data_IF_455007173281
#
_entry.id   IF_455007173281
#
_cell.length_a   1.000
_cell.length_b   1.000
_cell.length_c   1.000
_cell.angle_alpha   90.00
_cell.angle_beta   90.00
_cell.angle_gamma   90.00
#
_symmetry.space_group_name_H-M   'P 1'
#
loop_
_entity.id
_entity.type
_entity.pdbx_description
1 polymer ?
#
# COMPACT_ATOMS: atom_id res chain seq x y z
N UNK A 1 8.78 7.05 -61.68
CA UNK A 1 8.17 6.84 -60.88
C UNK A 1 9.17 5.86 -59.63
N UNK A 2 10.24 5.55 -59.96
CA UNK A 2 11.25 4.81 -58.97
C UNK A 2 12.48 5.63 -58.75
N UNK A 3 12.98 6.46 -59.08
CA UNK A 3 14.11 7.37 -59.19
C UNK A 3 14.20 8.28 -57.93
N UNK A 4 12.89 8.55 -57.05
CA UNK A 4 12.82 9.58 -56.27
C UNK A 4 12.86 8.81 -54.58
N UNK A 5 12.74 7.35 -54.64
CA UNK A 5 12.81 6.78 -53.54
C UNK A 5 14.63 6.22 -53.18
N UNK A 6 15.63 6.27 -53.94
CA UNK A 6 16.91 5.51 -53.97
C UNK A 6 17.24 6.78 -53.55
N UNK A 7 17.15 8.31 -53.75
CA UNK A 7 18.19 9.46 -53.35
C UNK A 7 17.74 9.62 -51.35
N UNK A 8 16.64 9.15 -50.77
CA UNK A 8 16.45 9.36 -49.71
C UNK A 8 16.88 8.66 -48.50
N UNK A 9 17.30 7.60 -49.39
CA UNK A 9 17.24 6.28 -48.59
C UNK A 9 18.99 5.75 -48.36
N UNK A 10 20.12 6.94 -49.40
CA UNK A 10 21.27 7.07 -48.57
C UNK A 10 22.09 7.99 -47.95
N UNK A 11 21.12 8.91 -47.60
CA UNK A 11 21.82 9.81 -46.49
C UNK A 11 21.34 9.67 -45.22
N UNK A 12 20.36 9.01 -44.35
CA UNK A 12 20.10 8.31 -43.73
C UNK A 12 21.04 7.93 -42.41
N UNK A 13 21.92 6.88 -43.11
CA UNK A 13 22.74 5.53 -42.61
C UNK A 13 24.06 5.99 -42.61
N UNK A 14 24.52 7.32 -43.11
CA UNK A 14 25.96 7.68 -43.02
C UNK A 14 26.74 8.58 -41.97
N UNK A 15 25.61 8.78 -40.63
CA UNK A 15 26.05 10.06 -39.64
C UNK A 15 25.42 9.38 -38.65
N UNK A 16 26.03 8.38 -37.70
CA UNK A 16 26.00 7.72 -36.39
C UNK A 16 27.24 7.01 -36.28
N UNK A 17 28.38 8.02 -35.93
CA UNK A 17 29.47 7.16 -35.19
C UNK A 17 30.60 8.67 -35.23
N UNK A 18 31.05 8.79 -33.97
CA UNK A 18 31.91 9.94 -33.32
C UNK A 18 32.20 10.90 -33.64
N UNK A 19 31.47 11.69 -31.74
CA UNK A 19 32.13 12.54 -31.03
C UNK A 19 30.90 12.62 -29.91
N UNK A 20 31.47 12.74 -28.66
CA UNK A 20 31.08 13.38 -27.43
C UNK A 20 30.48 14.25 -27.24
N UNK A 21 29.20 14.90 -27.21
CA UNK A 21 28.48 16.45 -27.18
C UNK A 21 28.63 16.57 -25.91
N UNK A 22 29.42 17.63 -25.00
CA UNK A 22 29.44 18.34 -24.30
C UNK A 22 28.46 18.96 -24.00
N UNK A 23 27.62 19.55 -22.60
CA UNK A 23 26.51 19.65 -22.56
C UNK A 23 26.51 21.54 -22.59
N UNK A 24 28.09 21.54 -22.85
CA UNK A 24 27.83 23.21 -22.80
C UNK A 24 27.95 23.69 -23.84
N UNK A 25 27.59 22.91 -25.08
CA UNK A 25 27.62 23.86 -26.79
C UNK A 25 25.96 23.91 -26.82
N UNK A 26 25.15 23.85 -25.75
CA UNK A 26 23.73 24.08 -26.02
C UNK A 26 23.11 26.24 -25.29
N UNK A 27 24.49 26.37 -24.60
CA UNK A 27 24.27 27.85 -24.18
C UNK A 27 24.77 28.83 -25.26
N UNK A 28 25.21 28.54 -26.34
CA UNK A 28 25.91 29.25 -27.00
C UNK A 28 25.01 30.20 -28.33
N UNK A 29 23.79 29.50 -28.32
CA UNK A 29 22.44 30.59 -29.32
C UNK A 29 21.07 30.57 -28.25
N UNK A 30 21.05 30.72 -27.24
CA UNK A 30 20.33 31.59 -26.45
C UNK A 30 20.93 32.96 -25.93
N UNK A 31 21.14 34.04 -26.81
CA UNK A 31 21.08 35.03 -26.30
C UNK A 31 21.25 35.42 -24.97
N UNK A 32 23.09 35.63 -24.34
CA UNK A 32 22.73 36.42 -22.95
C UNK A 32 24.01 37.28 -23.14
N UNK A 33 23.90 38.95 -23.06
CA UNK A 33 24.63 39.54 -23.22
C UNK A 33 26.06 39.58 -22.40
N UNK A 34 27.16 39.70 -23.06
CA UNK A 34 28.79 39.88 -22.38
C UNK A 34 28.49 40.36 -20.57
N UNK A 35 28.36 39.15 -19.68
CA UNK A 35 28.75 39.37 -18.58
C UNK A 35 30.41 38.76 -18.60
N UNK A 36 31.05 40.15 -18.03
CA UNK A 36 32.30 39.49 -17.30
C UNK A 36 32.23 38.00 -16.85
N UNK A 37 32.81 37.25 -16.82
CA UNK A 37 33.25 35.98 -15.86
C UNK A 37 34.04 36.44 -14.38
N UNK A 38 33.78 36.77 -13.61
CA UNK A 38 34.75 37.69 -12.70
C UNK A 38 34.49 35.73 -12.30
N UNK A 39 35.96 35.17 -12.21
CA UNK A 39 35.71 33.61 -11.71
C UNK A 39 36.57 33.96 -9.99
N UNK A 40 35.35 34.13 -9.20
CA UNK A 40 35.21 34.25 -7.75
C UNK A 40 36.38 33.35 -7.43
N UNK A 41 37.02 33.42 -6.61
CA UNK A 41 38.26 33.23 -6.21
C UNK A 41 37.50 31.48 -4.68
N UNK A 42 38.26 30.47 -4.63
CA UNK A 42 37.66 29.66 -3.57
C UNK A 42 37.41 30.13 -2.89
N UNK A 43 37.85 31.32 -1.99
CA UNK A 43 37.28 31.73 -0.52
C UNK A 43 36.26 32.48 -0.84
N UNK A 44 35.64 33.15 -1.89
CA UNK A 44 34.22 34.06 -2.34
C UNK A 44 33.68 33.08 -2.32
N UNK A 45 33.29 31.91 -3.14
CA UNK A 45 32.68 30.47 -3.37
C UNK A 45 32.22 30.42 -1.91
N UNK A 46 33.49 30.11 -0.79
CA UNK A 46 32.81 29.70 0.29
C UNK A 46 31.64 30.78 1.11
N UNK A 47 32.10 32.23 1.15
CA UNK A 47 31.22 33.46 1.55
C UNK A 47 30.32 33.16 0.91
N UNK A 48 29.74 32.88 -0.60
CA UNK A 48 28.79 33.70 -1.31
C UNK A 48 27.65 32.23 -1.19
N UNK A 49 27.88 31.09 -0.64
CA UNK A 49 26.95 30.01 -0.24
C UNK A 49 27.20 30.41 1.41
N UNK A 50 26.27 30.92 2.21
CA UNK A 50 25.61 30.86 3.46
C UNK A 50 25.82 29.65 3.99
N UNK A 51 26.32 29.12 4.57
CA UNK A 51 25.98 27.42 5.43
C UNK A 51 24.47 27.15 4.88
N UNK A 52 24.13 26.14 4.15
CA UNK A 52 23.06 25.32 4.16
C UNK A 52 22.05 25.58 5.45
N UNK A 53 21.27 25.63 5.39
CA UNK A 53 19.98 25.49 6.70
C UNK A 53 20.57 24.50 7.59
N UNK A 54 21.19 24.19 8.35
CA UNK A 54 21.23 23.07 8.80
C UNK A 54 19.64 22.57 9.55
N UNK A 55 19.59 21.27 8.92
CA UNK A 55 17.90 20.84 8.94
C UNK A 55 17.79 20.99 10.50
N UNK A 56 16.34 21.07 10.81
CA UNK A 56 16.16 21.08 12.27
C UNK A 56 15.37 20.02 12.59
N UNK A 57 16.08 19.46 13.65
CA UNK A 57 16.33 17.88 14.45
C UNK A 57 15.27 17.16 13.75
N UNK A 58 16.42 16.08 13.34
CA UNK A 58 15.76 14.74 12.56
C UNK A 58 15.27 13.77 13.08
N UNK A 59 14.46 14.41 13.49
CA UNK A 59 12.69 13.30 14.18
C UNK A 59 12.26 12.27 12.87
N UNK A 60 13.16 11.71 12.10
CA UNK A 60 12.72 10.84 10.98
C UNK A 60 14.41 9.84 10.58
N UNK A 61 14.32 9.02 9.77
CA UNK A 61 15.46 8.01 9.50
C UNK A 61 16.25 8.05 8.92
N UNK A 62 17.53 8.45 9.50
CA UNK A 62 18.29 8.48 8.10
C UNK A 62 19.20 7.62 7.68
N UNK A 63 19.40 7.64 6.26
CA UNK A 63 19.77 6.31 5.52
C UNK A 63 21.48 6.09 6.00
N UNK A 64 21.90 5.39 6.31
CA UNK A 64 23.03 5.11 7.13
C UNK A 64 24.27 4.19 6.14
N UNK A 65 23.73 3.49 5.04
CA UNK A 65 23.86 2.70 4.10
C UNK A 65 23.92 3.59 2.51
N UNK A 66 24.53 4.25 1.95
CA UNK A 66 24.09 5.55 0.98
C UNK A 66 24.58 4.37 -0.22
N UNK A 67 25.01 3.29 -0.20
CA UNK A 67 25.36 2.59 -1.38
C UNK A 67 24.32 1.05 -1.86
N UNK A 68 23.54 1.56 -0.82
CA UNK A 68 22.30 0.42 -0.64
C UNK A 68 20.80 1.30 -1.61
N UNK A 69 21.16 0.42 -2.97
CA UNK A 69 20.12 1.54 -3.91
C UNK A 69 17.89 0.85 -3.95
N UNK A 70 18.28 -0.37 -2.48
CA UNK A 70 17.10 -1.06 -2.45
C UNK A 70 16.88 -2.33 -2.50
N UNK A 71 16.11 -3.26 -2.77
CA UNK A 71 15.79 -4.52 -3.44
C UNK A 71 15.13 -4.12 -4.43
N UNK A 72 15.70 -4.52 -5.83
CA UNK A 72 15.14 -5.30 -6.87
C UNK A 72 13.43 -5.61 -6.89
N UNK A 73 12.26 -5.13 -6.42
CA UNK A 73 10.88 -5.81 -6.77
C UNK A 73 10.49 -5.50 -8.09
N UNK A 74 9.84 -7.02 -8.14
CA UNK A 74 8.91 -7.44 -9.28
C UNK A 74 7.16 -6.60 -9.45
N UNK A 75 6.93 -6.28 -7.78
CA UNK A 75 5.23 -5.49 -7.88
C UNK A 75 5.25 -4.65 -9.03
N UNK A 76 4.25 -4.55 -9.10
CA UNK A 76 4.17 -3.17 -10.10
C UNK A 76 4.18 -1.57 -9.55
N UNK A 77 3.58 -1.58 -8.43
CA UNK A 77 3.71 -0.52 -7.67
C UNK A 77 4.22 -1.18 -6.09
N UNK A 78 5.42 -0.23 -5.14
CA UNK A 78 5.57 -0.60 -3.84
C UNK A 78 6.40 0.36 -3.34
N UNK A 79 5.76 0.88 -1.99
CA UNK A 79 5.91 1.77 -0.56
C UNK A 79 6.89 1.32 0.44
N UNK A 80 7.43 2.01 0.91
CA UNK A 80 7.87 2.02 2.42
C UNK A 80 7.93 2.87 3.33
N UNK A 81 7.35 3.32 3.96
CA UNK A 81 7.08 4.85 4.95
C UNK A 81 7.46 4.30 6.17
N UNK A 82 8.00 5.38 6.73
CA UNK A 82 8.35 5.23 8.42
C UNK A 82 6.57 6.04 9.13
N UNK A 83 6.26 5.12 10.08
CA UNK A 83 5.11 5.74 10.75
C UNK A 83 5.22 6.70 11.28
N UNK A 84 5.84 6.91 12.09
CA UNK A 84 6.29 8.42 13.11
C UNK A 84 6.80 9.56 12.17
N UNK A 85 7.54 9.60 11.49
CA UNK A 85 7.95 11.05 10.46
C UNK A 85 7.02 10.87 9.19
N UNK A 86 6.57 9.71 8.65
CA UNK A 86 5.86 9.99 7.26
C UNK A 86 7.36 10.05 6.33
N UNK A 87 8.28 9.41 7.06
CA UNK A 87 9.65 9.78 5.72
C UNK A 87 9.23 8.47 4.60
N UNK A 88 9.25 8.95 3.41
CA UNK A 88 9.15 7.48 2.50
C UNK A 88 10.85 6.93 2.50
N UNK A 89 10.75 5.97 2.89
CA UNK A 89 12.13 4.73 2.86
C UNK A 89 12.39 4.09 1.46
N UNK A 90 11.53 4.08 1.10
CA UNK A 90 11.38 3.85 -0.12
C UNK A 90 10.03 3.46 -1.65
N UNK A 91 10.17 3.70 -3.06
CA UNK A 91 8.91 3.64 -3.09
C UNK A 91 9.23 3.72 -4.85
N UNK A 92 8.58 2.81 -5.59
CA UNK A 92 8.22 2.41 -7.62
C UNK A 92 6.73 2.72 -7.17
N UNK A 93 6.62 3.86 -8.43
CA UNK A 93 5.11 4.16 -8.93
C UNK A 93 4.35 4.32 -7.58
N UNK A 94 4.38 5.23 -6.79
CA UNK A 94 3.41 4.82 -5.54
C UNK A 94 2.33 5.63 -5.82
N UNK A 95 2.64 6.51 -6.69
CA UNK A 95 1.12 7.26 -7.15
C UNK A 95 0.12 6.40 -8.30
N UNK A 96 0.89 5.56 -8.72
CA UNK A 96 -0.19 4.66 -9.51
C UNK A 96 -1.19 3.94 -9.44
N UNK A 97 -2.09 4.26 -9.95
CA UNK A 97 -3.53 3.81 -9.76
C UNK A 97 -3.49 2.54 -10.19
N UNK A 98 -4.22 1.46 -8.94
CA UNK A 98 -4.49 -0.08 -9.24
C UNK A 98 -5.37 -0.65 -9.04
N UNK A 99 -6.22 -1.28 -9.18
CA UNK A 99 -7.17 -2.25 -8.05
C UNK A 99 -6.82 -2.84 -7.16
N UNK A 100 -7.22 -2.86 -5.98
CA UNK A 100 -6.75 -3.02 -4.73
C UNK A 100 -7.41 -4.65 -4.31
N UNK A 101 -8.60 -5.03 -4.93
CA UNK A 101 -8.83 -6.10 -4.18
C UNK A 101 -9.25 -5.64 -3.12
N UNK A 102 -9.41 -7.33 -2.14
CA UNK A 102 -10.11 -7.31 -0.48
C UNK A 102 -9.44 -6.16 0.43
N UNK A 103 -8.15 -5.72 -0.27
CA UNK A 103 -7.96 -4.56 1.01
C UNK A 103 -9.22 -3.71 0.95
N UNK A 104 -10.25 -3.34 0.11
CA UNK A 104 -11.18 -2.66 -0.25
C UNK A 104 -12.17 -2.97 1.36
N UNK A 105 -12.29 -4.16 2.24
CA UNK A 105 -12.43 -4.53 3.17
C UNK A 105 -12.02 -3.59 4.83
N UNK A 106 -10.79 -3.16 4.43
CA UNK A 106 -10.17 -2.26 5.76
C UNK A 106 -11.60 -0.78 5.72
N UNK A 107 -11.64 -0.24 4.57
CA UNK A 107 -12.68 0.27 4.61
C UNK A 107 -13.71 0.47 5.12
N UNK A 108 -14.59 -0.86 4.77
CA UNK A 108 -15.64 -1.26 5.20
C UNK A 108 -15.86 -1.23 6.45
N UNK A 109 -14.85 -2.28 7.15
CA UNK A 109 -14.46 -2.20 8.17
C UNK A 109 -14.73 -1.01 9.55
N UNK A 110 -13.70 -0.18 8.59
CA UNK A 110 -13.72 1.09 9.52
C UNK A 110 -14.99 2.10 9.32
N UNK A 111 -16.04 2.04 8.16
CA UNK A 111 -17.13 2.28 8.10
C UNK A 111 -18.22 1.66 9.00
N UNK A 112 -18.18 0.57 8.88
CA UNK A 112 -18.92 -0.43 9.52
C UNK A 112 -18.85 -0.01 11.49
N UNK A 113 -17.57 0.14 11.42
CA UNK A 113 -17.43 0.52 13.44
C UNK A 113 -17.76 1.83 13.76
N UNK A 114 -17.62 3.10 12.60
CA UNK A 114 -17.59 4.22 12.85
C UNK A 114 -19.09 4.62 13.49
N UNK A 115 -20.03 3.44 12.82
CA UNK A 115 -21.73 3.46 13.23
C UNK A 115 -21.94 3.05 14.70
N UNK A 116 -21.17 2.55 15.43
CA UNK A 116 -20.91 1.76 16.87
C UNK A 116 -21.69 1.30 17.04
N UNK A 117 -21.63 0.05 16.39
CA UNK A 117 -22.61 -1.27 16.23
C UNK A 117 -22.37 -2.41 17.27
N UNK A 118 -23.35 -2.67 17.56
CA UNK A 118 -23.36 -3.68 19.20
C UNK A 118 -22.73 -5.03 18.60
N UNK A 119 -21.14 -5.25 18.71
CA UNK A 119 -20.20 -5.94 18.24
C UNK A 119 -20.62 -7.33 18.86
N UNK A 120 -21.70 -7.94 19.91
CA UNK A 120 -22.01 -8.61 20.65
C UNK A 120 -23.45 -9.30 20.45
N UNK A 121 -23.85 -8.33 19.40
CA UNK A 121 -25.32 -9.12 18.69
C UNK A 121 -24.95 -10.38 17.64
N UNK A 122 -25.91 -11.20 18.22
CA UNK A 122 -25.70 -12.27 17.44
C UNK A 122 -26.36 -12.36 16.65
N UNK A 123 -25.84 -12.70 15.34
CA UNK A 123 -26.68 -12.66 14.10
C UNK A 123 -26.85 -13.43 13.34
N UNK A 124 -27.72 -13.55 12.20
CA UNK A 124 -27.82 -14.87 11.40
C UNK A 124 -27.53 -14.37 9.57
N UNK A 125 -26.35 -15.03 9.16
CA UNK A 125 -25.82 -14.81 7.82
C UNK A 125 -27.52 -15.57 7.08
N UNK A 126 -27.92 -14.68 5.85
CA UNK A 126 -28.80 -14.59 4.94
C UNK A 126 -28.25 -15.71 3.60
N UNK A 127 -28.12 -16.60 3.09
CA UNK A 127 -27.68 -17.01 1.99
C UNK A 127 -28.56 -16.22 0.37
N UNK A 128 -29.24 -15.40 0.88
CA UNK A 128 -29.62 -15.48 -0.14
C UNK A 128 -29.39 -13.40 -0.43
N UNK A 129 -29.18 -12.87 0.60
CA UNK A 129 -28.78 -11.11 0.89
C UNK A 129 -27.11 -11.52 0.88
N UNK A 130 -26.41 -12.63 1.59
CA UNK A 130 -25.23 -11.91 1.74
C UNK A 130 -23.92 -12.59 1.29
N UNK A 131 -24.93 -14.02 0.17
CA UNK A 131 -23.66 -14.64 -0.47
C UNK A 131 -23.32 -13.86 -1.72
N UNK A 132 -21.65 -13.61 -1.47
CA UNK A 132 -21.15 -13.13 -2.44
C UNK A 132 -19.57 -14.39 -2.77
N UNK A 133 -19.63 -14.65 -3.65
CA UNK A 133 -18.67 -15.82 -4.58
C UNK A 133 -17.31 -15.20 -4.83
N UNK A 134 -16.04 -15.54 -5.10
CA UNK A 134 -14.38 -15.13 -5.32
C UNK A 134 -14.30 -15.17 -3.76
N UNK A 135 -13.85 -16.26 -2.80
CA UNK A 135 -13.58 -16.28 -1.58
C UNK A 135 -13.72 -17.52 -0.77
N UNK A 136 -13.51 -18.14 0.15
CA UNK A 136 -13.32 -18.91 0.83
C UNK A 136 -14.80 -18.49 2.13
N UNK A 137 -15.99 -19.62 2.50
CA UNK A 137 -16.97 -18.80 2.79
C UNK A 137 -16.91 -20.02 4.70
N UNK A 138 -16.54 -19.13 5.30
CA UNK A 138 -16.10 -19.88 6.56
C UNK A 138 -17.26 -20.10 7.81
N UNK A 139 -18.34 -18.88 7.07
CA UNK A 139 -19.56 -18.78 8.44
C UNK A 139 -20.59 -19.56 7.53
N UNK A 140 -21.14 -20.48 8.53
CA UNK A 140 -22.42 -21.06 7.73
C UNK A 140 -23.55 -20.03 7.90
N UNK A 141 -24.25 -20.59 6.83
CA UNK A 141 -25.98 -19.83 6.79
C UNK A 141 -26.45 -20.22 7.96
N UNK A 142 -27.62 -18.36 8.88
CA UNK A 142 -28.41 -20.07 9.94
C UNK A 142 -27.80 -20.29 11.45
N UNK A 143 -26.33 -19.83 11.55
CA UNK A 143 -25.98 -20.20 12.70
C UNK A 143 -25.44 -19.55 13.65
N UNK A 144 -26.30 -18.82 14.24
CA UNK A 144 -26.01 -17.74 14.90
C UNK A 144 -24.40 -17.33 15.29
N UNK A 145 -23.89 -16.02 14.90
CA UNK A 145 -22.61 -15.70 15.19
C UNK A 145 -22.71 -14.43 15.36
N UNK A 146 -21.46 -13.91 16.55
CA UNK A 146 -21.58 -12.57 16.78
C UNK A 146 -21.25 -11.69 15.73
N UNK A 147 -21.80 -10.64 15.57
CA UNK A 147 -21.34 -9.45 14.70
C UNK A 147 -19.52 -9.40 15.02
N UNK A 148 -18.95 -9.24 15.89
CA UNK A 148 -17.46 -9.11 16.23
C UNK A 148 -16.52 -10.70 15.79
N UNK A 149 -17.32 -11.90 15.34
CA UNK A 149 -17.05 -13.19 14.43
C UNK A 149 -16.90 -12.49 13.14
N UNK A 150 -18.10 -12.05 12.71
CA UNK A 150 -18.19 -11.73 11.22
C UNK A 150 -17.24 -10.64 10.38
N UNK A 151 -17.07 -9.88 11.47
CA UNK A 151 -16.36 -8.97 11.35
C UNK A 151 -14.42 -9.76 11.00
N UNK A 152 -14.23 -10.65 12.16
CA UNK A 152 -13.13 -10.96 12.31
C UNK A 152 -12.95 -12.19 10.67
N UNK A 153 -14.33 -12.88 10.75
CA UNK A 153 -14.46 -13.58 8.84
C UNK A 153 -13.81 -12.42 8.14
N UNK A 154 -13.97 -11.69 8.21
CA UNK A 154 -14.18 -10.83 7.39
C UNK A 154 -12.89 -10.07 6.82
N UNK A 155 -12.21 -9.85 7.71
CA UNK A 155 -10.49 -9.15 8.07
C UNK A 155 -9.41 -10.19 7.68
N UNK A 156 -9.62 -11.51 8.64
CA UNK A 156 -8.90 -12.67 8.72
C UNK A 156 -8.51 -13.45 7.79
N UNK A 157 -10.05 -14.08 7.48
CA UNK A 157 -9.93 -15.34 6.60
C UNK A 157 -10.37 -14.24 4.78
N UNK A 158 -10.43 -12.94 5.02
CA UNK A 158 -10.87 -12.23 3.99
C UNK A 158 -12.33 -12.57 3.17
N UNK A 159 -13.41 -13.34 3.98
CA UNK A 159 -15.00 -14.05 4.03
C UNK A 159 -15.36 -12.64 3.04
N UNK A 160 -15.55 -12.60 1.88
CA UNK A 160 -16.56 -12.03 1.24
C UNK A 160 -17.77 -11.87 1.66
N UNK A 161 -19.09 -12.87 1.55
CA UNK A 161 -19.87 -12.81 2.15
C UNK A 161 -20.39 -12.66 3.63
N UNK A 162 -19.31 -12.56 4.66
CA UNK A 162 -18.95 -12.18 5.94
C UNK A 162 -19.19 -10.38 5.48
N UNK A 163 -18.17 -10.23 4.54
CA UNK A 163 -18.19 -8.52 4.34
C UNK A 163 -19.28 -7.85 4.26
N UNK A 164 -20.47 -8.76 3.45
CA UNK A 164 -21.71 -8.62 2.71
C UNK A 164 -22.43 -8.26 3.66
N UNK A 165 -22.79 -9.58 4.89
CA UNK A 165 -23.45 -9.31 5.82
C UNK A 165 -23.33 -8.13 7.10
N UNK A 166 -22.17 -7.70 6.93
CA UNK A 166 -21.73 -6.60 8.07
C UNK A 166 -22.60 -4.85 7.02
N UNK A 167 -22.29 -4.95 5.84
CA UNK A 167 -22.66 -3.96 5.28
C UNK A 167 -24.42 -4.33 5.56
N UNK A 168 -25.12 -5.54 5.00
CA UNK A 168 -27.01 -5.54 5.88
C UNK A 168 -26.37 -5.27 7.02
N UNK A 169 -26.19 -5.69 8.30
CA UNK A 169 -26.59 -5.03 9.40
C UNK A 169 -26.27 -4.28 9.56
N UNK A 170 -25.39 -3.42 8.71
CA UNK A 170 -25.81 -1.74 9.03
C UNK A 170 -26.66 -0.74 9.08
N UNK A 171 -27.41 -1.79 8.26
CA UNK A 171 -28.88 -0.95 8.06
C UNK A 171 -28.96 0.06 6.83
N UNK A 172 -27.18 0.40 6.11
CA UNK A 172 -27.18 1.06 5.30
C UNK A 172 -27.77 0.13 3.83
N UNK A 173 -28.27 0.81 2.88
CA UNK A 173 -27.97 0.36 1.23
C UNK A 173 -26.97 0.08 0.95
N UNK A 174 -26.46 -0.67 0.00
CA UNK A 174 -24.99 -0.81 -0.66
C UNK A 174 -24.74 0.55 -1.34
N UNK A 175 -25.91 1.20 -1.86
CA UNK A 175 -24.65 2.43 -2.52
C UNK A 175 -25.02 3.33 -1.21
N UNK A 176 -25.47 3.38 -0.40
CA UNK A 176 -25.84 4.27 0.64
C UNK A 176 -23.82 3.86 1.25
N UNK A 177 -23.70 3.07 1.47
CA UNK A 177 -22.40 2.00 2.00
C UNK A 177 -21.56 2.73 1.68
N UNK A 178 -21.58 2.12 0.26
CA UNK A 178 -20.04 2.48 -0.92
C UNK A 178 -19.87 4.24 -0.87
N UNK A 179 -20.97 4.97 -0.79
CA UNK A 179 -20.90 6.76 -0.69
C UNK A 179 -20.15 6.77 0.76
N UNK A 180 -20.45 5.98 1.42
CA UNK A 180 -19.98 6.71 2.55
C UNK A 180 -18.56 6.40 2.97
N UNK A 181 -17.83 4.69 2.47
CA UNK A 181 -16.92 4.63 1.83
C UNK A 181 -16.17 5.77 1.34
N UNK A 182 -16.39 6.04 0.44
CA UNK A 182 -15.92 7.57 -0.70
C UNK A 182 -15.65 8.39 0.01
N UNK A 183 -16.82 9.01 1.11
CA UNK A 183 -17.10 10.09 1.55
C UNK A 183 -15.92 9.95 2.84
N UNK A 184 -15.14 8.90 3.29
CA UNK A 184 -14.65 8.83 4.41
C UNK A 184 -13.16 8.61 3.81
N UNK A 185 -12.91 7.89 2.51
CA UNK A 185 -11.28 8.34 1.76
C UNK A 185 -11.28 9.38 1.53
N UNK A 186 -12.21 10.39 1.26
CA UNK A 186 -11.95 11.80 0.99
C UNK A 186 -11.36 12.80 2.45
N UNK A 187 -12.37 11.97 3.39
CA UNK A 187 -11.71 12.79 4.98
C UNK A 187 -10.26 12.13 5.27
N UNK A 188 -9.72 11.30 4.86
CA UNK A 188 -8.48 11.00 4.66
C UNK A 188 -7.24 11.30 3.85
N UNK A 189 -7.71 12.02 3.12
CA UNK A 189 -7.68 12.74 1.96
C UNK A 189 -6.65 11.64 0.93
N UNK A 190 -7.48 11.01 0.53
CA UNK A 190 -7.04 9.55 -0.09
C UNK A 190 -7.84 9.71 -1.61
N UNK A 191 -7.64 11.21 -2.19
CA UNK A 191 -8.14 12.18 -3.25
C UNK A 191 -7.99 10.86 -4.70
N UNK A 192 -7.57 10.17 -4.80
CA UNK A 192 -7.18 9.11 -5.98
C UNK A 192 -7.69 7.78 -5.68
N UNK A 193 -8.60 7.67 -4.74
CA UNK A 193 -8.92 6.34 -3.97
C UNK A 193 -10.55 6.22 -4.13
N UNK A 194 -10.86 5.51 -5.45
CA UNK A 194 -12.10 5.09 -5.03
C UNK A 194 -12.93 3.87 -5.22
N UNK A 195 -14.11 3.51 -4.54
CA UNK A 195 -14.71 2.54 -4.29
C UNK A 195 -15.76 2.00 -4.82
N UNK A 196 -15.91 1.58 -5.87
CA UNK A 196 -16.98 0.52 -6.21
C UNK A 196 -18.32 -0.27 -5.83
N UNK A 197 -17.23 -0.52 -5.04
CA UNK A 197 -18.21 -2.11 -3.85
C UNK A 197 -17.14 -2.34 -2.14
N UNK A 198 -18.13 -3.23 -1.56
CA UNK A 198 -18.08 -3.39 0.02
C UNK A 198 -16.72 -5.10 0.04
N UNK A 199 -16.36 -5.30 -1.10
CA UNK A 199 -15.60 -6.42 -0.77
C UNK A 199 -14.01 -6.81 -1.73
N UNK A 200 -13.81 -5.66 -2.75
CA UNK A 200 -12.72 -5.57 -3.70
C UNK A 200 -13.12 -6.52 -4.36
N UNK A 201 -13.78 -6.65 -5.60
CA UNK A 201 -14.63 -7.54 -6.26
C UNK A 201 -14.81 -6.86 -7.98
N UNK A 202 -15.07 -5.77 -7.64
CA UNK A 202 -15.01 -4.74 -8.60
C UNK A 202 -13.75 -4.26 -8.85
N UNK A 203 -12.92 -4.13 -10.58
CA UNK A 203 -11.79 -3.90 -10.54
C UNK A 203 -11.46 -2.29 -10.41
N UNK A 204 -12.55 -1.69 -10.68
CA UNK A 204 -12.52 -0.19 -10.28
C UNK A 204 -12.38 0.19 -9.38
N UNK A 205 -13.00 -0.71 -7.97
CA UNK A 205 -12.21 -0.15 -6.69
C UNK A 205 -10.99 -0.32 -6.26
N UNK A 206 -10.41 1.07 -7.03
CA UNK A 206 -8.65 1.23 -7.04
C UNK A 206 -8.35 2.54 -5.85
N UNK A 207 -7.04 2.14 -5.84
CA UNK A 207 -5.96 3.32 -4.79
C UNK A 207 -4.83 3.30 -5.29
N UNK A 208 -4.15 3.93 -4.77
CA UNK A 208 -2.03 4.31 -5.25
C UNK A 208 -1.79 3.93 -3.51
N UNK A 209 -0.12 3.19 -3.79
CA UNK A 209 0.19 2.81 -2.84
C UNK A 209 0.93 3.92 -1.45
N UNK A 210 0.96 5.04 -2.03
CA UNK A 210 0.81 6.21 -1.18
C UNK A 210 -0.69 6.29 -0.12
N UNK A 211 -1.48 6.24 -1.18
CA UNK A 211 -3.19 6.42 0.21
C UNK A 211 -3.20 4.96 0.60
N UNK A 212 -3.25 3.87 0.24
CA UNK A 212 -3.29 2.70 0.74
C UNK A 212 -2.29 2.86 2.56
N UNK A 213 -1.05 3.57 2.53
CA UNK A 213 -0.80 3.36 3.69
C UNK A 213 -1.39 4.16 4.66
N UNK A 214 -2.25 5.30 4.12
CA UNK A 214 -3.31 5.81 4.90
C UNK A 214 -4.44 5.29 5.54
N UNK A 215 -4.94 4.40 4.24
CA UNK A 215 -5.56 3.20 5.27
C UNK A 215 -5.18 2.07 5.57
N UNK A 216 -3.54 2.03 5.90
CA UNK A 216 -3.24 1.13 6.90
C UNK A 216 -3.07 1.87 8.16
N UNK A 217 -3.45 3.26 8.10
CA UNK A 217 -2.99 3.71 9.68
C UNK A 217 -4.16 3.57 10.05
N UNK A 218 -5.12 4.43 9.41
CA UNK A 218 -6.03 4.41 10.16
C UNK A 218 -7.28 3.05 10.74
N UNK A 219 -7.00 1.73 10.12
CA UNK A 219 -7.29 0.82 10.20
C UNK A 219 -6.30 0.17 11.47
N UNK A 220 -4.89 0.39 11.92
CA UNK A 220 -4.07 0.31 12.65
C UNK A 220 -4.63 0.95 14.35
N UNK A 221 -5.47 2.19 13.92
CA UNK A 221 -5.75 2.99 15.34
C UNK A 221 -6.76 2.52 15.75
N UNK A 222 -7.46 2.36 15.23
CA UNK A 222 -8.86 1.05 15.21
C UNK A 222 -8.52 -0.21 16.18
N UNK A 223 -8.80 -0.02 17.62
CA UNK A 223 -8.66 -1.17 18.15
C UNK A 223 -8.68 -2.33 17.89
N UNK A 224 -10.36 -2.48 17.44
CA UNK A 224 -11.19 -3.94 17.06
C UNK A 224 -10.25 -4.61 15.58
N UNK A 225 -10.11 -3.39 14.61
CA UNK A 225 -9.53 -3.87 13.28
C UNK A 225 -7.57 -4.44 13.44
N UNK A 226 -7.28 -3.70 14.23
CA UNK A 226 -5.96 -3.79 14.86
C UNK A 226 -5.80 -5.41 15.62
N UNK A 227 -6.31 -5.42 16.65
CA UNK A 227 -6.70 -7.34 16.84
C UNK A 227 -6.47 -8.12 15.73
N UNK A 228 -7.35 -8.03 14.70
CA UNK A 228 -7.75 -9.04 14.16
C UNK A 228 -6.68 -9.25 12.94
N UNK A 229 -5.93 -7.76 12.39
CA UNK A 229 -4.68 -7.93 11.57
C UNK A 229 -3.48 -8.56 12.00
N UNK A 230 -3.80 -8.75 13.12
CA UNK A 230 -2.67 -9.46 13.85
C UNK A 230 -2.65 -10.96 13.85
N UNK A 231 -3.96 -11.27 14.17
CA UNK A 231 -3.94 -12.97 14.41
C UNK A 231 -3.24 -13.71 13.11
N UNK A 232 -2.63 -14.73 13.88
CA UNK A 232 -2.20 -15.39 12.40
C UNK A 232 -3.28 -16.32 12.38
N UNK A 233 -4.22 -17.15 13.04
CA UNK A 233 -5.33 -17.71 12.99
C UNK A 233 -6.06 -17.32 13.67
N UNK A 234 -7.68 -17.03 13.82
CA UNK A 234 -8.93 -16.76 14.43
C UNK A 234 -9.76 -17.79 14.66
N UNK A 235 -10.17 -18.38 15.49
CA UNK A 235 -11.19 -19.28 15.87
C UNK A 235 -12.31 -18.76 16.06
N UNK A 236 -13.78 -19.25 15.76
CA UNK A 236 -15.26 -18.71 15.58
C UNK A 236 -15.69 -19.90 16.51
N UNK A 237 -16.72 -19.69 16.90
CA UNK A 237 -17.35 -20.43 18.04
C UNK A 237 -18.70 -20.10 17.43
N UNK A 238 -19.94 -20.53 17.25
CA UNK A 238 -21.02 -20.70 16.94
C UNK A 238 -22.01 -20.73 17.73
N UNK A 239 -23.29 -20.62 17.94
CA UNK A 239 -24.08 -20.64 18.82
C UNK A 239 -24.71 -22.15 18.69
N UNK A 240 -24.63 -22.96 18.01
CA UNK A 240 -24.72 -24.31 17.82
C UNK A 240 -23.42 -24.99 18.38
N UNK A 241 -22.28 -24.31 18.95
CA UNK A 241 -21.45 -25.18 19.76
C UNK A 241 -20.34 -25.58 18.90
N UNK A 242 -20.55 -25.10 17.05
CA UNK A 242 -19.77 -25.30 16.56
C UNK A 242 -18.47 -24.78 15.93
N UNK A 243 -17.38 -25.12 16.37
CA UNK A 243 -15.88 -24.13 16.06
C UNK A 243 -15.41 -24.22 14.43
N UNK A 244 -14.93 -22.97 13.76
CA UNK A 244 -14.34 -22.94 12.64
C UNK A 244 -13.00 -22.07 13.13
N UNK A 245 -11.90 -22.52 12.58
CA UNK A 245 -10.70 -22.22 12.73
C UNK A 245 -10.02 -21.40 11.46
N UNK A 246 -9.99 -20.26 10.81
CA UNK A 246 -9.81 -19.47 9.82
C UNK A 246 -8.42 -18.55 10.13
N UNK A 247 -7.62 -19.38 8.82
CA UNK A 247 -6.03 -18.63 8.55
C UNK A 247 -5.93 -17.39 8.42
N UNK A 248 -4.79 -16.59 8.72
CA UNK A 248 -4.99 -15.01 8.15
C UNK A 248 -4.52 -14.98 7.03
N UNK A 249 -4.79 -14.06 5.86
CA UNK A 249 -4.33 -14.19 4.31
C UNK A 249 -3.24 -13.63 3.98
N UNK A 250 -2.57 -12.66 5.16
CA UNK A 250 -1.05 -12.46 5.49
C UNK A 250 -0.01 -13.46 5.86
N UNK A 251 0.52 -13.71 4.94
CA UNK A 251 1.31 -15.11 4.89
C UNK A 251 3.26 -13.90 5.83
N UNK A 252 2.65 -13.09 6.01
CA UNK A 252 4.11 -12.07 6.99
C UNK A 252 3.65 -12.93 8.40
N UNK A 253 2.48 -13.03 8.53
CA UNK A 253 2.51 -13.27 9.99
C UNK A 253 2.87 -14.85 10.43
N UNK A 254 3.17 -15.33 9.63
CA UNK A 254 3.70 -17.07 9.49
C UNK A 254 5.51 -16.70 9.04
N UNK A 255 6.32 -15.93 9.53
CA UNK A 255 7.51 -15.68 8.79
C UNK A 255 8.26 -14.92 9.92
N UNK A 256 9.98 -15.21 9.71
CA UNK A 256 10.23 -14.45 10.91
C UNK A 256 10.21 -12.94 11.06
N UNK A 257 9.45 -12.18 10.46
CA UNK A 257 9.15 -10.69 10.23
C UNK A 257 8.17 -10.99 11.71
N UNK A 258 7.44 -11.88 12.23
CA UNK A 258 6.58 -11.78 13.24
C UNK A 258 7.17 -12.95 14.70
N UNK A 259 8.61 -12.72 14.27
CA UNK A 259 9.39 -13.31 15.67
C UNK A 259 10.36 -12.28 15.84
N UNK A 260 10.75 -12.18 17.57
CA UNK A 260 11.56 -11.22 18.06
C UNK A 260 13.10 -11.43 17.42
N UNK A 261 13.58 -10.49 16.73
CA UNK A 261 13.07 -9.31 17.72
C UNK A 261 12.08 -8.17 16.50
N UNK A 262 11.44 -8.67 15.75
CA UNK A 262 10.68 -8.22 15.06
C UNK A 262 9.19 -8.41 15.20
N UNK A 263 7.78 -7.53 15.14
CA UNK A 263 6.87 -8.22 15.22
C UNK A 263 5.82 -7.40 14.30
N UNK A 264 4.57 -8.19 13.78
CA UNK A 264 3.80 -7.70 12.55
C UNK A 264 2.37 -6.92 12.97
N UNK A 265 2.74 -5.51 13.21
CA UNK A 265 1.52 -4.88 13.48
C UNK A 265 0.15 -4.53 13.20
N UNK A 266 -0.18 -5.16 11.79
CA UNK A 266 -0.96 -5.42 11.09
C UNK A 266 -0.79 -5.77 9.49
N UNK A 267 -2.06 -5.69 8.57
CA UNK A 267 -1.85 -5.96 7.32
C UNK A 267 -3.24 -6.72 7.04
N UNK A 268 -3.73 -6.20 5.37
CA UNK A 268 -4.93 -6.80 4.69
C UNK A 268 -3.68 -7.05 3.17
N UNK A 269 -4.52 -8.38 2.76
CA UNK A 269 -4.24 -8.81 1.24
C UNK A 269 -5.20 -8.51 0.76
N UNK A 270 -5.01 -8.70 -0.48
CA UNK A 270 -5.80 -8.20 -1.97
C UNK A 270 -5.77 -9.14 -3.23
N UNK A 271 -6.95 -9.82 -3.75
CA UNK A 271 -5.92 -10.63 -4.95
C UNK A 271 -7.31 -10.17 -6.41
N UNK A 272 -7.44 -9.77 -7.34
CA UNK A 272 -8.05 -9.63 -8.31
C UNK A 272 -7.27 -9.89 -9.53
N UNK A 273 -7.81 -10.61 -10.87
CA UNK A 273 -7.03 -10.55 -11.86
C UNK A 273 -5.89 -9.40 -12.63
N UNK A 274 -6.82 -8.40 -12.37
CA UNK A 274 -6.68 -7.04 -12.80
C UNK A 274 -5.76 -6.39 -11.56
N UNK A 275 -5.86 -6.88 -10.26
CA UNK A 275 -4.93 -6.18 -9.20
C UNK A 275 -3.46 -6.57 -8.93
N UNK A 276 -3.49 -8.01 -9.73
CA UNK A 276 -2.47 -8.60 -9.37
C UNK A 276 -2.25 -9.12 -7.66
N UNK A 277 -1.31 -9.66 -7.21
CA UNK A 277 -1.39 -10.16 -5.73
C UNK A 277 -1.15 -8.42 -5.04
N UNK A 278 -2.01 -8.40 -4.29
CA UNK A 278 -1.49 -7.19 -3.27
C UNK A 278 -1.20 -7.27 -1.80
N UNK A 279 -0.38 -6.92 -1.20
CA UNK A 279 -0.21 -6.98 0.34
C UNK A 279 -0.18 -5.27 0.69
N UNK A 280 -0.55 -4.74 2.05
CA UNK A 280 -0.39 -3.88 2.84
C UNK A 280 0.00 -4.40 4.15
N UNK A 281 1.13 -3.83 4.75
CA UNK A 281 1.60 -4.56 5.95
C UNK A 281 2.08 -3.42 7.18
N UNK A 282 1.89 -3.50 8.32
CA UNK A 282 2.96 -2.59 9.01
C UNK A 282 3.64 -4.00 9.93
N UNK A 283 5.50 -3.39 9.74
CA UNK A 283 6.51 -4.70 10.60
C UNK A 283 7.19 -3.74 11.73
N UNK A 284 6.99 -4.18 13.07
CA UNK A 284 7.83 -3.44 13.98
C UNK A 284 9.05 -4.33 14.19
N UNK A 285 10.19 -2.81 14.37
CA UNK A 285 11.51 -3.63 15.03
C UNK A 285 12.39 -2.44 16.01
N UNK A 286 12.23 -3.00 16.75
CA UNK A 286 13.20 -2.06 17.86
C UNK A 286 12.51 -0.38 18.70
N UNK A 287 11.23 -0.56 18.27
CA UNK A 287 10.19 -0.27 18.38
C UNK A 287 9.75 1.07 17.22
N UNK A 288 10.58 1.23 16.34
CA UNK A 288 10.25 1.70 15.10
C UNK A 288 9.56 0.90 14.35
N UNK A 289 8.49 1.58 13.50
CA UNK A 289 7.59 0.44 13.03
C UNK A 289 7.56 1.52 11.68
N UNK A 290 7.36 0.32 10.81
CA UNK A 290 7.37 0.64 8.87
C UNK A 290 6.04 0.08 8.46
N UNK A 291 5.57 0.84 7.22
CA UNK A 291 4.70 0.66 6.66
C UNK A 291 4.86 0.28 4.97
N UNK A 292 4.44 -1.04 4.79
CA UNK A 292 4.65 -2.18 3.41
C UNK A 292 3.83 -1.98 2.59
N UNK A 293 4.15 -1.45 1.51
CA UNK A 293 2.62 -1.25 0.67
C UNK A 293 3.17 -2.33 -1.00
N UNK A 294 2.76 -3.36 -1.27
CA UNK A 294 3.33 -4.14 -2.23
C UNK A 294 1.74 -4.60 -3.27
N UNK A 295 1.46 -3.43 -4.78
CA UNK A 295 1.05 -3.77 -5.52
C UNK A 295 1.30 -4.49 -6.63
N UNK A 296 0.57 -5.17 -6.94
CA UNK A 296 0.39 -6.39 -8.12
C UNK A 296 1.67 -7.10 -8.54
N UNK A 297 1.98 -7.19 -7.46
CA UNK A 297 2.87 -9.04 -7.43
C UNK A 297 2.25 -9.86 -8.40
N UNK A 298 3.26 -10.96 -8.79
CA UNK A 298 2.84 -12.05 -9.83
C UNK A 298 2.13 -13.27 -8.91
N UNK A 299 2.61 -13.33 -7.85
CA UNK A 299 2.72 -14.92 -7.00
C UNK A 299 1.86 -13.97 -5.52
N UNK A 300 1.00 -15.03 -4.92
CA UNK A 300 0.82 -14.82 -3.42
C UNK A 300 1.89 -15.09 -2.35
N UNK A 301 3.07 -15.83 -3.02
CA UNK A 301 4.00 -15.91 -2.24
C UNK A 301 5.26 -14.82 -2.69
N UNK A 302 5.22 -14.35 -3.91
CA UNK A 302 5.81 -13.18 -4.44
C UNK A 302 5.51 -11.49 -3.59
N UNK A 303 4.29 -11.58 -3.37
CA UNK A 303 4.19 -10.49 -2.47
C UNK A 303 4.48 -10.38 -1.05
N UNK A 304 4.57 -11.66 -0.28
CA UNK A 304 4.84 -12.02 1.33
C UNK A 304 6.42 -11.98 1.10
N UNK A 305 7.37 -12.47 -0.06
CA UNK A 305 8.73 -12.14 0.21
C UNK A 305 9.25 -10.83 -0.23
N UNK A 306 8.58 -10.00 -1.42
CA UNK A 306 8.56 -8.71 -1.26
C UNK A 306 8.65 -7.82 -0.16
N UNK A 307 7.24 -7.73 0.63
CA UNK A 307 7.38 -6.93 1.74
C UNK A 307 8.37 -7.27 2.96
N UNK A 308 8.45 -9.05 2.89
CA UNK A 308 9.50 -8.92 3.81
C UNK A 308 10.99 -8.50 3.83
N UNK A 309 11.19 -8.65 2.17
CA UNK A 309 12.84 -8.17 1.71
C UNK A 309 12.64 -6.74 2.09
N UNK A 310 11.56 -5.74 1.51
CA UNK A 310 11.47 -4.21 1.81
C UNK A 310 11.31 -3.52 2.98
N UNK A 311 11.17 -4.63 4.32
CA UNK A 311 11.25 -4.16 5.91
C UNK A 311 12.16 -4.54 6.14
N UNK A 312 12.71 -5.70 5.86
CA UNK A 312 14.35 -6.50 6.09
C UNK A 312 15.20 -4.79 5.59
N UNK A 313 15.04 -4.71 4.54
CA UNK A 313 16.21 -3.34 4.08
C UNK A 313 15.92 -2.24 4.88
N UNK A 314 14.97 -1.63 5.08
CA UNK A 314 14.68 -0.49 5.52
C UNK A 314 15.18 -0.68 6.55
N UNK A 315 15.12 -1.57 7.76
CA UNK A 315 15.90 -1.51 9.26
C UNK A 315 17.04 -2.17 9.31
N UNK A 316 18.00 -2.54 7.68
CA UNK A 316 19.14 -2.86 7.68
C UNK A 316 19.67 -1.36 7.14
N UNK A 317 19.05 -0.37 6.58
CA UNK A 317 19.91 0.55 5.96
C UNK A 317 19.24 1.86 6.47
N UNK A 318 18.55 2.21 7.29
CA UNK A 318 17.97 3.44 7.88
C UNK A 318 18.12 3.03 9.75
N UNK A 319 18.70 4.37 10.11
CA UNK A 319 19.15 4.42 11.60
C UNK A 319 17.85 5.54 11.83
N UNK A 320 16.62 4.86 12.93
CA UNK A 320 16.22 5.66 13.27
C UNK A 320 16.58 6.53 14.70
N UNK A 321 15.95 7.88 15.03
CA UNK A 321 16.73 9.10 16.06
C UNK A 321 16.51 8.24 17.31
N UNK A 322 17.24 8.02 17.98
CA UNK A 322 17.06 7.79 19.41
C UNK A 322 16.39 8.49 20.21
#
# INVERSE_FOLDING_TARGET
MLLKILGQLLVATTLVQIVPVDASVFEYQAGVGKMEQTMMSPVESQMAFGTLPEAENRDYPVKIDLDSYGIVTSAWSAMVVDDSSGAVLFEKHPDALRSIGSVTKLMTALVFLEQNPNLNEVVTLDPELDYVGGGRIYLGYFNGVSLYNVLGASLVGSDNTATQALVRFSGLSSVDFIARMNQKADEMGMVQTDFYDVAGLDSNSMSTARELVRLLQEAEANETISYFMQQSTYTITQASGRSVTIENTNGVLQTFMNESPYDVVGGKTGYLPQAGYVLITSIKHEGNIVHVVIMGAESKDARVQEAKGLAYWAFQTYQWPE
#
